data_IF_771545373386
#
_entry.id   IF_771545373386
#
_cell.length_a   1.000
_cell.length_b   1.000
_cell.length_c   1.000
_cell.angle_alpha   90.00
_cell.angle_beta   90.00
_cell.angle_gamma   90.00
#
_symmetry.space_group_name_H-M   'P 1'
#
loop_
_entity.id
_entity.type
_entity.pdbx_description
1 polymer ?
#
# COMPACT_ATOMS: atom_id res chain seq x y z
N UNK A 1 3.94 -1.84 15.91
CA UNK A 1 5.21 -2.26 14.60
C UNK A 1 5.24 -0.90 13.60
N UNK A 2 4.03 -1.18 12.81
CA UNK A 2 4.30 0.13 11.40
C UNK A 2 3.80 1.11 12.30
N UNK A 3 2.47 1.13 12.91
CA UNK A 3 2.20 2.67 13.47
C UNK A 3 3.26 3.70 14.45
N UNK A 4 4.39 2.96 14.98
CA UNK A 4 5.47 3.87 15.11
C UNK A 4 6.10 4.23 14.67
N UNK A 5 6.43 4.05 13.22
CA UNK A 5 6.75 5.41 12.22
C UNK A 5 8.35 4.65 11.56
N UNK A 6 8.66 3.68 12.47
CA UNK A 6 10.19 3.16 12.11
C UNK A 6 10.47 2.23 11.12
N UNK A 7 9.44 1.58 10.60
CA UNK A 7 9.18 0.37 9.65
C UNK A 7 9.25 0.77 7.95
N UNK A 8 10.13 0.36 6.94
CA UNK A 8 9.10 0.88 5.95
C UNK A 8 9.12 -0.72 5.50
N UNK A 9 8.21 -0.83 3.98
CA UNK A 9 7.73 -1.56 3.46
C UNK A 9 8.55 -2.53 3.67
N UNK A 10 9.85 -2.31 3.00
CA UNK A 10 10.72 -3.84 3.27
C UNK A 10 11.79 -4.15 3.96
N UNK A 11 11.51 -3.35 5.52
CA UNK A 11 11.90 -4.20 6.00
C UNK A 11 10.78 -5.12 6.98
N UNK A 12 9.45 -4.72 6.50
CA UNK A 12 7.87 -5.53 6.60
C UNK A 12 8.49 -7.23 6.01
N UNK A 13 8.66 -6.52 4.81
CA UNK A 13 8.89 -7.98 4.13
C UNK A 13 9.80 -8.31 4.44
N UNK A 14 10.93 -8.44 4.74
CA UNK A 14 12.29 -8.86 5.52
C UNK A 14 11.51 -9.90 6.75
N UNK A 15 11.03 -8.89 7.85
CA UNK A 15 10.15 -9.53 9.22
C UNK A 15 9.41 -10.68 8.87
N UNK A 16 8.48 -10.22 7.85
CA UNK A 16 7.33 -11.65 7.43
C UNK A 16 8.19 -12.89 6.74
N UNK A 17 9.29 -12.58 6.12
CA UNK A 17 9.99 -13.65 5.93
C UNK A 17 10.81 -14.52 6.95
N UNK A 18 11.31 -13.50 7.85
CA UNK A 18 12.03 -14.03 8.84
C UNK A 18 10.67 -14.58 9.85
N UNK A 19 9.59 -14.70 10.00
CA UNK A 19 8.99 -15.16 10.94
C UNK A 19 8.59 -16.64 9.69
N UNK A 20 8.60 -17.01 8.72
CA UNK A 20 8.13 -17.85 7.47
C UNK A 20 6.79 -18.26 6.77
N UNK A 21 6.31 -16.64 6.78
CA UNK A 21 5.53 -16.03 6.08
C UNK A 21 6.02 -15.41 4.82
N UNK A 22 5.72 -16.96 3.74
CA UNK A 22 6.06 -16.44 2.32
C UNK A 22 5.06 -16.73 1.57
N UNK A 23 5.41 -16.00 0.28
CA UNK A 23 4.27 -16.35 -1.20
C UNK A 23 4.22 -17.71 -1.33
N UNK A 24 3.46 -18.06 -2.10
CA UNK A 24 3.12 -19.97 -2.17
C UNK A 24 4.51 -20.01 -3.23
N UNK A 25 5.13 -19.52 -3.48
CA UNK A 25 6.39 -19.68 -4.24
C UNK A 25 7.90 -19.79 -3.27
N UNK A 26 7.08 -19.15 -1.65
CA UNK A 26 8.88 -19.50 -0.90
C UNK A 26 9.16 -18.38 -1.13
N UNK A 27 8.70 -17.23 -1.52
CA UNK A 27 9.49 -16.25 -2.29
C UNK A 27 9.46 -14.83 -0.85
N UNK A 28 10.14 -13.93 -0.66
CA UNK A 28 9.22 -12.40 -0.31
C UNK A 28 8.36 -12.47 -0.44
N UNK A 29 7.38 -11.23 0.10
CA UNK A 29 6.68 -10.83 -0.03
C UNK A 29 6.63 -9.21 -0.81
N UNK A 30 5.97 -9.04 -2.09
CA UNK A 30 6.38 -7.76 -2.05
C UNK A 30 5.92 -6.37 -1.84
N UNK A 31 7.03 -5.67 -1.85
CA UNK A 31 6.82 -4.30 -0.81
C UNK A 31 5.21 -3.83 -1.05
N UNK A 32 4.81 -3.60 -2.42
CA UNK A 32 3.68 -3.11 -2.80
C UNK A 32 2.33 -3.68 -2.74
N UNK A 33 2.38 -5.08 -2.84
CA UNK A 33 1.22 -6.14 -1.85
C UNK A 33 1.47 -5.90 -0.34
N UNK A 34 2.55 -5.66 0.15
CA UNK A 34 2.51 -5.06 1.72
C UNK A 34 1.41 -4.25 2.14
N UNK A 35 1.73 -3.00 0.51
CA UNK A 35 0.90 -1.61 1.14
C UNK A 35 -0.26 -1.86 0.78
N UNK A 36 -0.70 -2.63 -0.46
CA UNK A 36 -1.65 -2.97 -0.54
C UNK A 36 -3.13 -3.56 0.23
N UNK A 37 -2.25 -4.06 1.45
CA UNK A 37 -3.07 -4.96 2.51
C UNK A 37 -3.06 -4.25 3.40
N UNK A 38 -2.23 -3.08 3.81
CA UNK A 38 -2.16 -1.97 4.96
C UNK A 38 -3.06 -0.80 4.23
N UNK A 39 -3.67 -0.97 3.02
CA UNK A 39 -4.73 0.05 2.80
C UNK A 39 -6.06 -0.60 2.50
N UNK A 40 -5.94 -1.82 2.54
CA UNK A 40 -7.29 -2.57 2.41
C UNK A 40 -8.36 -2.45 3.38
N UNK A 41 -9.72 -1.28 2.80
CA UNK A 41 -10.70 -1.57 3.85
C UNK A 41 -11.47 -2.53 4.32
N UNK A 42 -11.13 -4.00 3.66
CA UNK A 42 -11.80 -5.37 3.88
C UNK A 42 -11.79 -5.53 5.40
N UNK A 43 -10.28 -4.86 5.91
CA UNK A 43 -10.05 -5.01 7.53
C UNK A 43 -11.22 -4.43 8.19
N UNK A 44 -11.59 -3.50 7.79
CA UNK A 44 -12.71 -2.73 8.99
C UNK A 44 -14.34 -3.08 8.09
N UNK A 45 -14.35 -4.25 7.53
CA UNK A 45 -15.89 -5.26 7.63
C UNK A 45 -16.53 -4.43 6.51
N UNK A 46 -15.72 -3.54 5.71
CA UNK A 46 -16.45 -2.95 4.21
C UNK A 46 -15.92 -3.41 3.00
N UNK A 47 -16.49 -3.45 2.06
CA UNK A 47 -16.79 -4.18 1.21
C UNK A 47 -16.56 -3.20 -0.30
N UNK A 48 -15.74 -2.80 -0.96
CA UNK A 48 -16.20 -2.67 -2.01
C UNK A 48 -16.78 -3.09 -3.47
N UNK A 49 -17.52 -2.83 -4.20
CA UNK A 49 -18.52 -3.56 -4.84
C UNK A 49 -18.90 -1.98 -5.74
N UNK A 50 -18.52 -2.60 -7.18
CA UNK A 50 -18.53 -1.60 -8.33
C UNK A 50 -18.38 -0.01 -8.07
N UNK A 51 -17.46 0.44 -6.89
CA UNK A 51 -17.31 1.49 -6.73
C UNK A 51 -18.19 2.04 -5.81
N UNK A 52 -18.86 1.45 -4.81
CA UNK A 52 -19.87 1.57 -3.88
C UNK A 52 -19.23 1.06 -2.70
N UNK A 53 -19.21 1.56 -1.50
CA UNK A 53 -18.44 1.06 -0.33
C UNK A 53 -20.05 0.46 0.79
N UNK A 54 -19.85 -1.29 0.36
CA UNK A 54 -20.91 -1.64 1.16
C UNK A 54 -20.23 -2.41 2.53
N UNK A 55 -21.56 -2.60 3.74
CA UNK A 55 -21.25 -2.51 4.91
C UNK A 55 -21.02 -4.90 4.50
N UNK A 56 -19.73 -4.96 4.65
CA UNK A 56 -19.73 -6.39 5.13
C UNK A 56 -20.55 -7.16 6.24
N UNK A 57 -20.69 -8.31 5.85
CA UNK A 57 -21.65 -9.28 7.20
C UNK A 57 -20.44 -9.72 8.00
N UNK A 58 -18.73 -9.78 7.80
CA UNK A 58 -17.97 -10.43 8.20
C UNK A 58 -17.19 -9.47 9.56
N UNK A 59 -16.88 -9.58 10.72
CA UNK A 59 -16.36 -8.71 11.68
C UNK A 59 -15.16 -8.15 11.52
N UNK A 60 -15.26 -6.92 11.48
CA UNK A 60 -13.92 -6.12 11.75
C UNK A 60 -12.73 -6.34 12.41
N UNK A 61 -11.72 -6.62 11.70
CA UNK A 61 -10.44 -7.64 12.02
C UNK A 61 -9.88 -6.29 13.10
N UNK A 62 -9.77 -5.32 12.55
CA UNK A 62 -9.07 -3.72 13.25
C UNK A 62 -9.84 -2.45 13.22
N UNK A 63 -9.54 -1.95 14.53
CA UNK A 63 -10.36 -1.00 14.67
C UNK A 63 -9.92 0.21 13.80
N UNK A 64 -11.16 1.22 13.47
CA UNK A 64 -10.89 2.25 12.36
C UNK A 64 -9.97 3.14 12.87
N UNK A 65 -9.57 3.76 14.05
CA UNK A 65 -7.92 4.59 14.69
C UNK A 65 -6.84 3.89 13.89
N UNK A 66 -7.07 2.59 13.77
CA UNK A 66 -5.20 2.08 14.01
C UNK A 66 -5.52 1.79 12.54
N UNK A 67 -6.41 1.93 11.34
CA UNK A 67 -6.36 1.82 9.87
C UNK A 67 -5.88 3.06 9.67
N UNK A 68 -6.40 4.18 10.11
CA UNK A 68 -5.94 5.97 9.85
C UNK A 68 -5.10 6.05 10.33
N UNK A 69 -4.35 5.66 11.39
CA UNK A 69 -3.26 5.49 12.02
C UNK A 69 -2.08 5.35 10.89
N UNK A 70 -2.61 3.74 10.20
CA UNK A 70 -1.54 3.16 9.32
C UNK A 70 -1.46 4.09 7.67
N UNK A 71 -2.65 4.18 7.63
CA UNK A 71 -2.57 5.26 6.34
C UNK A 71 -2.21 6.53 6.51
N UNK A 72 -2.06 7.51 7.08
CA UNK A 72 -1.33 8.34 7.55
C UNK A 72 0.49 8.07 7.38
N UNK A 73 0.66 6.92 7.97
CA UNK A 73 2.03 6.69 7.10
C UNK A 73 2.35 6.26 6.44
N UNK A 74 1.17 5.55 5.75
CA UNK A 74 1.83 5.36 4.33
C UNK A 74 1.75 6.34 3.26
N UNK A 75 0.47 7.10 3.73
CA UNK A 75 0.71 8.96 2.82
C UNK A 75 2.40 9.60 3.27
N UNK A 76 2.39 9.58 4.04
CA UNK A 76 4.00 10.18 4.69
C UNK A 76 4.86 9.31 3.90
N UNK A 77 5.27 7.99 3.49
CA UNK A 77 6.24 7.38 2.47
C UNK A 77 5.48 7.87 1.61
N UNK A 78 4.44 7.65 0.92
CA UNK A 78 4.47 8.11 -0.21
C UNK A 78 4.76 9.46 -1.10
N UNK A 79 5.55 9.46 -1.74
CA UNK A 79 6.20 10.53 -2.65
C UNK A 79 5.37 11.18 -3.49
N UNK A 80 4.35 11.83 -3.94
CA UNK A 80 3.49 11.74 -5.06
C UNK A 80 4.67 12.49 -6.53
N UNK A 81 4.54 11.44 -6.75
CA UNK A 81 5.02 12.29 -8.38
C UNK A 81 4.55 13.71 -9.23
N UNK A 82 5.29 15.13 -8.54
CA UNK A 82 4.35 16.38 -9.01
C UNK A 82 4.75 15.92 -10.71
N UNK A 83 3.03 16.50 -10.96
CA UNK A 83 2.61 16.61 -11.79
C UNK A 83 3.09 17.66 -13.20
N UNK A 84 3.41 18.32 -12.33
CA UNK A 84 4.40 19.61 -12.90
C UNK A 84 5.59 19.32 -13.04
N UNK A 85 5.68 18.33 -14.20
CA UNK A 85 7.51 17.98 -14.38
C UNK A 85 8.02 19.60 -14.97
N UNK A 86 9.00 18.91 -15.54
CA UNK A 86 9.63 19.81 -16.41
C UNK A 86 9.57 20.10 -17.83
N UNK A 87 9.27 21.24 -18.28
CA UNK A 87 8.92 21.32 -19.28
C UNK A 87 10.14 21.12 -20.21
N UNK A 88 10.34 20.41 -21.04
CA UNK A 88 11.27 20.44 -21.37
C UNK A 88 11.45 20.72 -23.12
N UNK A 89 12.10 21.62 -23.73
CA UNK A 89 11.43 22.01 -24.58
C UNK A 89 11.80 21.18 -25.72
N UNK A 90 12.44 19.88 -26.31
CA UNK A 90 12.40 19.07 -27.19
C UNK A 90 11.72 17.74 -26.71
N UNK A 91 10.83 17.73 -26.17
CA UNK A 91 10.30 16.92 -25.89
C UNK A 91 9.33 16.11 -26.58
N UNK A 92 8.99 15.57 -27.65
CA UNK A 92 8.39 14.88 -28.50
C UNK A 92 8.72 15.24 -30.23
N UNK A 93 9.67 15.98 -29.81
CA UNK A 93 10.19 16.58 -31.31
C UNK A 93 11.01 15.37 -32.12
N UNK A 94 11.21 14.09 -31.82
CA UNK A 94 11.24 13.13 -32.00
C UNK A 94 11.10 11.86 -31.60
N UNK A 95 10.45 10.74 -32.73
CA UNK A 95 10.05 9.49 -32.37
C UNK A 95 10.72 8.37 -32.90
N UNK A 96 11.24 7.09 -32.72
CA UNK A 96 11.77 6.74 -33.67
C UNK A 96 10.13 5.56 -34.39
N UNK A 97 10.47 5.99 -35.84
CA UNK A 97 9.15 5.15 -36.78
C UNK A 97 9.27 3.59 -36.30
#
# INVERSE_FOLDING_TARGET
MFESGNHSFTSISEYLFKLGITTRKGNKINPDTIKRMLSNRFYLGVLNYKGELHKGIHKPIISKSLFDSANAQIERFERPRHKDGHNFPFAGLMKCL
#
